data_IF_599234153839
#
_entry.id   IF_599234153839
#
_cell.length_a   1.000
_cell.length_b   1.000
_cell.length_c   1.000
_cell.angle_alpha   90.00
_cell.angle_beta   90.00
_cell.angle_gamma   90.00
#
_symmetry.space_group_name_H-M   'P 1'
#
loop_
_entity.id
_entity.type
_entity.pdbx_description
1 polymer ?
#
# COMPACT_ATOMS: atom_id res chain seq x y z
N UNK A 1 21.34 -11.37 -14.34
CA UNK A 1 19.67 -11.43 -14.07
C UNK A 1 20.25 -10.76 -12.04
N UNK A 2 20.01 -10.34 -11.11
CA UNK A 2 20.31 -9.72 -10.03
C UNK A 2 19.49 -10.22 -8.82
N UNK A 3 19.18 -11.19 -8.35
CA UNK A 3 18.58 -11.28 -7.01
C UNK A 3 18.23 -10.14 -6.38
N UNK A 4 17.42 -9.64 -6.10
CA UNK A 4 17.25 -8.80 -4.98
C UNK A 4 16.36 -9.73 -3.52
N UNK A 5 17.33 -10.12 -2.91
CA UNK A 5 16.73 -10.84 -1.42
C UNK A 5 16.57 -10.09 -0.46
N UNK A 6 15.99 -9.17 -0.66
CA UNK A 6 14.59 -8.27 0.07
C UNK A 6 13.22 -8.68 0.65
N UNK A 7 13.26 -9.32 1.70
CA UNK A 7 11.55 -9.45 2.37
C UNK A 7 11.00 -8.06 2.51
N UNK A 8 9.75 -7.62 1.57
CA UNK A 8 9.22 -7.21 1.07
C UNK A 8 8.92 -6.01 2.48
N UNK A 9 9.06 -6.74 3.94
CA UNK A 9 8.67 -5.66 4.60
C UNK A 9 9.54 -4.33 5.01
N UNK A 10 10.78 -4.57 4.65
CA UNK A 10 11.60 -3.67 5.01
C UNK A 10 11.76 -2.27 3.57
N UNK A 11 10.48 -2.11 2.98
CA UNK A 11 10.28 -1.40 2.20
C UNK A 11 9.04 -0.78 2.14
N UNK A 12 8.15 -0.93 3.25
CA UNK A 12 7.06 -0.82 3.29
C UNK A 12 7.23 0.31 5.34
N UNK A 13 6.74 1.62 4.90
CA UNK A 13 6.67 2.10 6.37
C UNK A 13 5.23 2.51 6.72
N UNK A 14 5.24 2.22 7.89
CA UNK A 14 3.80 2.61 8.33
C UNK A 14 3.29 3.81 8.85
N UNK A 15 2.15 3.80 8.00
CA UNK A 15 1.22 5.22 8.08
C UNK A 15 0.46 5.52 9.20
N UNK A 16 0.36 4.71 10.23
CA UNK A 16 -0.60 4.98 11.33
C UNK A 16 -0.46 5.87 12.55
N UNK A 17 0.93 6.47 12.00
CA UNK A 17 0.73 7.79 12.86
C UNK A 17 0.68 8.88 12.81
N UNK A 18 -0.28 9.85 13.29
CA UNK A 18 -0.64 10.96 12.74
C UNK A 18 0.64 12.59 12.23
N UNK A 19 1.29 11.99 12.66
CA UNK A 19 3.03 12.74 11.94
C UNK A 19 2.95 12.56 10.48
N UNK A 20 2.40 13.40 10.20
CA UNK A 20 2.68 13.33 8.41
C UNK A 20 3.64 14.22 7.80
N UNK A 21 4.35 15.19 8.45
CA UNK A 21 5.85 15.61 8.37
C UNK A 21 6.58 14.39 8.43
N UNK A 22 6.59 14.12 9.48
CA UNK A 22 7.89 12.64 9.97
C UNK A 22 7.51 11.54 8.61
N UNK A 23 6.26 11.60 8.78
CA UNK A 23 5.92 10.25 7.40
C UNK A 23 6.19 10.69 6.02
N UNK A 24 6.29 12.11 5.89
CA UNK A 24 6.75 12.31 4.91
C UNK A 24 8.40 11.74 4.15
N UNK A 25 9.08 12.17 5.47
CA UNK A 25 10.78 12.54 5.51
C UNK A 25 10.60 10.79 5.28
N UNK A 26 10.15 9.90 5.92
CA UNK A 26 10.29 8.40 6.11
C UNK A 26 9.81 7.93 4.33
N UNK A 27 9.10 8.64 3.65
CA UNK A 27 8.51 7.89 2.79
C UNK A 27 9.70 8.47 1.58
N UNK A 28 10.27 9.24 1.81
CA UNK A 28 11.09 10.25 1.01
C UNK A 28 12.40 9.28 1.00
N UNK A 29 12.56 8.65 1.85
CA UNK A 29 14.11 7.55 2.17
C UNK A 29 14.56 6.93 1.09
N UNK A 30 15.58 6.38 0.79
CA UNK A 30 15.98 5.61 -0.22
C UNK A 30 15.67 3.95 0.36
N UNK A 31 15.14 3.54 -0.33
CA UNK A 31 14.50 1.94 -0.85
C UNK A 31 13.13 1.99 0.41
N UNK A 32 12.68 2.83 0.42
CA UNK A 32 10.88 3.06 0.16
C UNK A 32 10.30 2.28 -0.76
N UNK A 33 9.25 1.68 -0.99
CA UNK A 33 8.82 1.20 -1.73
C UNK A 33 7.28 1.08 -1.95
N UNK A 34 6.79 1.16 -0.72
CA UNK A 34 5.09 1.50 -0.17
C UNK A 34 5.11 2.22 1.14
N UNK A 35 3.69 2.22 1.19
CA UNK A 35 2.84 2.40 2.65
C UNK A 35 1.88 1.63 3.13
N UNK A 36 2.13 1.10 4.94
CA UNK A 36 1.11 0.02 5.10
C UNK A 36 0.33 1.04 6.19
N UNK A 37 -1.23 0.65 5.99
CA UNK A 37 -1.82 1.45 6.92
C UNK A 37 -3.27 0.62 7.74
N UNK A 38 -3.00 -0.11 8.73
CA UNK A 38 -3.60 -0.64 9.60
C UNK A 38 -5.26 -0.16 9.83
N UNK A 39 -5.09 1.09 9.94
CA UNK A 39 -6.13 1.97 10.66
C UNK A 39 -7.19 3.02 9.84
N UNK A 40 -8.20 2.74 9.15
CA UNK A 40 -9.01 3.27 8.24
C UNK A 40 -8.43 5.02 8.22
N UNK A 41 -8.08 5.57 7.44
CA UNK A 41 -7.44 7.04 7.21
C UNK A 41 -9.30 7.92 7.38
N UNK A 42 -8.99 8.62 8.53
CA UNK A 42 -10.20 9.35 8.89
C UNK A 42 -10.11 10.62 8.03
N UNK A 43 -9.39 11.18 7.30
CA UNK A 43 -9.17 12.13 6.23
C UNK A 43 -9.09 11.94 4.85
N UNK A 44 -9.87 12.77 4.01
CA UNK A 44 -9.49 12.53 2.29
C UNK A 44 -9.18 13.99 2.12
N UNK A 45 -8.10 14.23 0.83
CA UNK A 45 -7.74 15.57 0.82
C UNK A 45 -6.31 16.26 1.03
N UNK A 46 -6.63 17.50 1.47
CA UNK A 46 -5.30 18.20 1.98
C UNK A 46 -5.02 18.11 3.47
N UNK A 47 -4.20 17.89 3.74
CA UNK A 47 -3.23 17.15 5.43
C UNK A 47 -4.19 16.14 5.73
N UNK A 48 -4.22 14.91 4.95
CA UNK A 48 -4.42 13.29 4.75
C UNK A 48 -3.11 12.93 4.41
N UNK A 49 -3.18 11.59 4.77
CA UNK A 49 -2.00 10.59 4.46
C UNK A 49 -1.84 10.46 2.91
N UNK A 50 -3.31 10.71 2.29
CA UNK A 50 -3.39 10.44 0.36
C UNK A 50 -2.54 11.97 0.28
N UNK A 51 -2.72 12.79 0.85
CA UNK A 51 -2.00 14.14 0.09
C UNK A 51 -0.47 13.43 0.39
N UNK A 52 -0.41 13.34 1.36
CA UNK A 52 1.68 12.81 1.75
C UNK A 52 2.06 11.66 0.48
N UNK A 53 1.24 10.59 0.33
CA UNK A 53 1.52 9.25 -0.75
C UNK A 53 1.35 10.16 -2.21
N UNK A 54 0.52 11.10 -2.04
CA UNK A 54 0.93 11.71 -3.35
C UNK A 54 1.86 12.61 -3.53
N UNK A 55 2.54 13.45 -2.52
CA UNK A 55 3.38 14.52 -2.13
C UNK A 55 4.64 13.87 -2.32
N UNK A 56 5.18 12.08 -1.94
CA UNK A 56 6.08 11.89 -1.95
C UNK A 56 6.00 10.57 -3.11
N UNK A 57 5.69 10.73 -4.25
CA UNK A 57 5.37 10.22 -5.36
C UNK A 57 5.79 8.26 -4.88
N UNK A 58 4.76 7.65 -3.75
CA UNK A 58 5.26 6.23 -3.58
C UNK A 58 4.33 5.59 -4.50
N UNK A 59 5.33 4.58 -5.14
CA UNK A 59 4.18 3.71 -6.28
C UNK A 59 2.99 2.88 -5.65
N UNK A 60 3.59 2.09 -4.40
CA UNK A 60 2.63 1.40 -3.73
C UNK A 60 2.10 1.37 -2.31
N UNK A 61 0.62 1.87 -2.32
CA UNK A 61 0.20 2.08 -0.84
C UNK A 61 -0.92 1.04 -0.45
N UNK A 62 -1.03 0.10 0.73
CA UNK A 62 -2.39 -0.67 1.19
C UNK A 62 -2.86 -0.31 2.52
N UNK A 63 -3.79 0.04 2.39
CA UNK A 63 -4.52 0.04 3.77
C UNK A 63 -5.98 -0.41 4.12
N UNK A 64 -6.19 -0.70 5.18
CA UNK A 64 -7.82 -1.13 5.61
C UNK A 64 -8.78 0.17 5.65
N UNK A 65 -9.92 -0.43 4.82
CA UNK A 65 -11.25 0.65 5.15
C UNK A 65 -11.35 0.78 6.01
N UNK A 66 -11.33 -0.16 7.17
CA UNK A 66 -11.95 -0.24 8.55
C UNK A 66 -10.79 -0.41 9.77
N UNK A 67 -11.53 -0.15 10.62
CA UNK A 67 -10.84 -0.67 11.86
C UNK A 67 -10.95 -2.18 12.32
N UNK A 68 -10.61 -2.88 12.36
CA UNK A 68 -10.41 -4.30 12.88
C UNK A 68 -10.10 -4.25 14.22
N UNK A 69 -11.17 -5.11 14.86
CA UNK A 69 -10.46 -5.79 16.35
C UNK A 69 -9.29 -6.39 16.58
N UNK A 70 -8.82 -7.41 15.91
CA UNK A 70 -7.60 -8.32 16.07
C UNK A 70 -6.85 -8.44 14.81
N UNK A 71 -5.58 -8.99 14.92
CA UNK A 71 -4.89 -9.26 14.38
C UNK A 71 -4.19 -9.08 12.70
N UNK A 72 -4.56 -7.49 12.81
CA UNK A 72 -4.57 -6.73 11.44
C UNK A 72 -3.49 -6.66 10.90
N UNK A 73 -2.24 -6.52 11.89
CA UNK A 73 -0.46 -6.22 11.85
C UNK A 73 -0.01 -7.73 10.92
N UNK A 74 -0.32 -8.54 11.68
CA UNK A 74 0.33 -10.33 11.23
C UNK A 74 -0.45 -10.19 9.61
N UNK A 75 -1.52 -9.99 9.67
CA UNK A 75 -2.39 -10.51 8.25
C UNK A 75 -1.73 -9.30 6.96
N UNK A 76 -1.88 -8.43 7.37
CA UNK A 76 -1.01 -7.29 6.40
C UNK A 76 0.16 -7.38 5.86
N UNK A 77 0.85 -8.10 7.56
CA UNK A 77 2.54 -8.40 6.97
C UNK A 77 2.90 -9.66 6.45
N UNK A 78 1.79 -10.43 6.83
CA UNK A 78 2.25 -11.66 6.01
C UNK A 78 1.46 -11.89 4.40
N UNK A 79 0.78 -10.90 4.30
CA UNK A 79 0.22 -10.81 2.91
C UNK A 79 0.97 -9.72 2.53
N UNK A 80 1.73 -9.13 2.34
CA UNK A 80 2.90 -7.99 2.20
C UNK A 80 4.39 -9.05 2.05
N UNK A 81 4.76 -10.03 2.72
CA UNK A 81 6.08 -11.19 3.13
C UNK A 81 5.83 -11.67 2.26
N UNK A 82 4.60 -12.62 1.96
CA UNK A 82 4.25 -14.00 1.06
C UNK A 82 4.24 -13.71 -0.19
N UNK A 83 5.02 -12.85 -0.95
CA UNK A 83 4.93 -12.48 -2.28
C UNK A 83 6.09 -11.54 -2.79
N UNK A 84 6.63 -11.62 -4.09
CA UNK A 84 7.42 -10.41 -4.76
C UNK A 84 6.32 -9.25 -5.02
N UNK A 85 6.82 -7.98 -4.43
CA UNK A 85 5.94 -6.56 -5.00
C UNK A 85 5.09 -6.87 -6.07
N UNK A 86 5.96 -7.45 -7.00
CA UNK A 86 4.79 -7.40 -8.59
C UNK A 86 3.81 -8.27 -8.50
N UNK A 87 3.59 -9.65 -7.46
CA UNK A 87 2.94 -9.97 -7.39
C UNK A 87 1.54 -9.74 -6.16
N UNK A 88 2.01 -8.35 -5.62
CA UNK A 88 1.05 -8.11 -4.67
C UNK A 88 -0.71 -7.53 -4.80
N UNK A 89 -0.66 -7.12 -6.18
CA UNK A 89 -1.88 -6.84 -6.78
C UNK A 89 -2.93 -8.16 -6.71
N UNK A 90 -2.02 -9.23 -7.12
CA UNK A 90 -2.94 -10.11 -7.23
C UNK A 90 -3.11 -11.14 -5.79
N UNK A 91 -2.05 -10.91 -4.76
CA UNK A 91 -2.26 -11.79 -3.76
C UNK A 91 -3.32 -11.14 -2.55
N UNK A 92 -3.41 -9.59 -2.97
CA UNK A 92 -4.92 -8.75 -2.63
C UNK A 92 -5.83 -9.32 -3.21
N UNK A 93 -5.88 -9.53 -4.41
CA UNK A 93 -7.20 -9.63 -5.11
C UNK A 93 -7.38 -11.40 -3.96
N UNK A 94 -6.55 -12.27 -4.48
CA UNK A 94 -6.90 -13.69 -3.95
C UNK A 94 -7.38 -13.22 -2.38
N UNK A 95 -6.81 -12.68 -1.48
CA UNK A 95 -6.92 -12.35 -0.11
C UNK A 95 -8.29 -11.95 0.04
N UNK A 96 -8.91 -10.90 -1.04
CA UNK A 96 -10.06 -10.98 -1.08
C UNK A 96 -11.23 -11.73 -1.53
N UNK A 97 -10.88 -12.69 -2.49
CA UNK A 97 -11.70 -13.88 -2.80
C UNK A 97 -11.66 -14.83 -1.80
N UNK A 98 -10.58 -14.72 -0.68
CA UNK A 98 -10.79 -16.25 0.57
C UNK A 98 -12.03 -15.45 1.42
N UNK A 99 -11.49 -14.46 1.86
CA UNK A 99 -12.35 -13.49 2.73
C UNK A 99 -13.63 -13.71 2.56
N UNK A 100 -14.12 -13.63 1.39
CA UNK A 100 -15.69 -13.46 0.44
C UNK A 100 -16.58 -14.10 1.12
N UNK A 101 -16.40 -15.21 1.58
CA UNK A 101 -17.64 -15.66 1.96
C UNK A 101 -17.77 -15.33 3.74
N UNK A 102 -16.69 -15.23 4.18
CA UNK A 102 -16.75 -15.13 5.22
C UNK A 102 -17.55 -13.65 6.09
N UNK A 103 -17.78 -13.25 7.16
CA UNK A 103 -18.60 -12.49 7.98
C UNK A 103 -17.92 -10.62 7.72
N UNK A 104 -17.91 -9.64 7.03
CA UNK A 104 -17.36 -8.65 6.84
C UNK A 104 -16.31 -7.98 8.04
N UNK A 105 -17.13 -7.77 8.99
CA UNK A 105 -15.95 -7.17 9.87
C UNK A 105 -15.03 -8.49 10.70
N UNK A 106 -14.49 -9.31 10.15
CA UNK A 106 -14.02 -10.57 10.93
C UNK A 106 -12.31 -10.68 10.21
N UNK A 107 -12.05 -9.99 9.02
CA UNK A 107 -10.85 -10.55 8.05
C UNK A 107 -10.86 -9.36 7.15
N UNK A 108 -9.19 -9.07 6.91
CA UNK A 108 -8.98 -7.91 6.30
C UNK A 108 -9.19 -8.28 5.04
N UNK A 109 -9.54 -9.18 4.31
CA UNK A 109 -10.09 -9.59 2.56
C UNK A 109 -10.83 -7.78 2.55
N UNK A 110 -12.24 -7.80 2.92
CA UNK A 110 -13.13 -7.39 2.91
C UNK A 110 -12.80 -5.38 2.94
N UNK A 111 -12.00 -5.48 3.68
CA UNK A 111 -11.23 -4.23 3.68
C UNK A 111 -10.16 -3.72 3.60
N UNK A 112 -9.16 -4.34 2.58
CA UNK A 112 -8.23 -4.42 2.20
C UNK A 112 -8.29 -3.26 0.85
N UNK A 113 -7.23 -2.20 0.49
CA UNK A 113 -7.42 -1.29 -0.54
C UNK A 113 -5.94 -1.05 -0.81
N UNK A 114 -5.78 -1.03 -2.36
CA UNK A 114 -4.77 -1.14 -2.78
C UNK A 114 -4.27 0.19 -3.89
N UNK A 115 -3.22 0.64 -3.81
CA UNK A 115 -3.14 2.10 -4.97
C UNK A 115 -1.66 1.23 -5.04
N UNK A 116 -1.77 1.34 -6.48
CA UNK A 116 -0.46 0.90 -7.48
C UNK A 116 -0.37 1.77 -8.35
N UNK A 117 0.90 1.97 -8.29
CA UNK A 117 1.38 3.10 -10.04
C UNK A 117 2.10 1.79 -10.55
N UNK A 118 1.65 1.70 -12.13
CA UNK A 118 1.87 0.52 -12.92
C UNK A 118 3.44 1.37 -13.12
N UNK A 119 4.92 0.79 -12.99
CA UNK A 119 5.90 1.07 -13.31
C UNK A 119 6.31 1.40 -15.14
N UNK A 120 5.53 0.76 -15.78
CA UNK A 120 5.48 0.40 -16.87
C UNK A 120 4.55 1.18 -17.81
N UNK A 121 4.04 2.04 -16.60
CA UNK A 121 3.17 3.32 -17.60
C UNK A 121 3.97 4.50 -18.16
N UNK A 122 4.59 4.47 -19.42
CA UNK A 122 4.94 5.04 -19.96
C UNK A 122 4.11 6.75 -20.74
N UNK A 123 4.43 7.48 -20.04
CA UNK A 123 3.48 8.73 -20.94
C UNK A 123 3.17 8.79 -22.59
N UNK A 124 2.21 8.87 -22.73
CA UNK A 124 2.13 8.75 -24.12
C UNK A 124 2.98 9.60 -24.94
N UNK A 125 3.57 9.10 -25.99
CA UNK A 125 4.19 10.33 -27.39
C UNK A 125 3.16 10.82 -27.55
N UNK A 126 3.47 12.49 -27.49
CA UNK A 126 2.77 13.16 -27.95
C UNK A 126 3.86 13.90 -29.45
N UNK A 127 4.04 13.39 -30.21
CA UNK A 127 4.10 13.59 -31.68
C UNK A 127 3.54 15.05 -31.97
N UNK A 128 4.32 16.28 -31.63
CA UNK A 128 3.93 17.92 -32.01
C UNK A 128 4.22 17.98 -34.07
N UNK A 129 3.40 17.52 -34.56
CA UNK A 129 3.31 18.43 -36.16
C UNK A 129 3.35 19.46 -36.04
N UNK A 130 4.78 20.08 -36.50
CA UNK A 130 5.04 21.42 -36.60
C UNK A 130 3.90 21.58 -38.35
#
# INVERSE_FOLDING_TARGET
MQQFPGSACNGFVSGDDQDLDRLFVQLSQQNVIGLKLLKAPPTIGKGSVFAVILKAAIPVALWLRQNLSKNCQEQVDGLINCCCIHELPEAVKKKRLEDLPMPPDTHIGHHLSLLWEDPYRVPPSIEYSM
#
